data_IF_306299191930
#
_entry.id   IF_306299191930
#
_cell.length_a   1.000
_cell.length_b   1.000
_cell.length_c   1.000
_cell.angle_alpha   90.00
_cell.angle_beta   90.00
_cell.angle_gamma   90.00
#
_symmetry.space_group_name_H-M   'P 1'
#
loop_
_entity.id
_entity.type
_entity.pdbx_description
1 polymer ?
#
# COMPACT_ATOMS: atom_id res chain seq x y z
N UNK A 1 38.27 29.71 1.95
CA UNK A 1 38.26 27.94 1.26
C UNK A 1 39.54 28.53 0.35
N UNK A 2 40.54 27.58 0.61
CA UNK A 2 41.04 26.92 -0.18
C UNK A 2 41.12 26.00 -1.19
N UNK A 3 41.54 25.90 -2.49
CA UNK A 3 41.70 25.15 -3.16
C UNK A 3 41.64 23.62 -2.91
N UNK A 4 42.00 23.02 -2.04
CA UNK A 4 42.21 21.40 -1.54
C UNK A 4 40.59 21.44 -0.90
N UNK A 5 39.56 22.00 -0.31
CA UNK A 5 39.08 22.16 0.59
C UNK A 5 37.84 22.20 -0.55
N UNK A 6 38.02 22.85 -2.03
CA UNK A 6 37.48 22.93 -3.01
C UNK A 6 37.31 22.01 -4.03
N UNK A 7 38.15 21.02 -4.05
CA UNK A 7 38.16 20.10 -4.35
C UNK A 7 37.92 18.90 -3.95
N UNK A 8 37.76 18.57 -2.32
CA UNK A 8 37.39 18.10 -1.73
C UNK A 8 35.96 17.94 -1.74
N UNK A 9 35.45 19.29 -1.57
CA UNK A 9 33.79 18.89 -1.81
C UNK A 9 33.17 18.83 -2.99
N UNK A 10 34.16 18.96 -4.11
CA UNK A 10 33.67 18.81 -6.11
C UNK A 10 33.83 17.26 -5.62
N UNK A 11 35.02 16.49 -5.27
CA UNK A 11 34.68 14.97 -5.09
C UNK A 11 33.75 13.96 -4.60
N UNK A 12 33.00 14.91 -3.65
CA UNK A 12 31.93 14.74 -2.31
C UNK A 12 30.98 14.73 -3.43
N UNK A 13 30.43 15.77 -4.15
CA UNK A 13 28.89 15.92 -4.99
C UNK A 13 29.36 15.10 -6.16
N UNK A 14 30.49 14.87 -6.59
CA UNK A 14 30.48 13.67 -7.83
C UNK A 14 30.13 12.49 -7.70
N UNK A 15 30.24 12.17 -6.38
CA UNK A 15 30.05 10.87 -5.85
C UNK A 15 28.62 10.69 -5.24
N UNK A 16 28.27 12.12 -4.86
CA UNK A 16 26.95 11.98 -4.34
C UNK A 16 25.92 11.97 -5.46
N UNK A 17 26.50 12.72 -6.99
CA UNK A 17 25.51 12.84 -7.86
C UNK A 17 25.58 11.46 -8.45
N UNK A 18 26.51 10.33 -8.97
CA UNK A 18 26.95 8.88 -9.42
C UNK A 18 26.11 8.39 -8.11
N UNK A 19 25.80 8.53 -6.73
CA UNK A 19 25.21 7.56 -6.36
C UNK A 19 23.84 7.60 -6.40
N UNK A 20 23.10 8.83 -6.47
CA UNK A 20 22.02 9.32 -6.70
C UNK A 20 21.87 8.89 -8.19
N UNK A 21 22.43 8.52 -9.63
CA UNK A 21 22.04 8.04 -10.64
C UNK A 21 21.81 6.28 -10.26
N UNK A 22 22.55 5.90 -9.40
CA UNK A 22 22.46 4.41 -8.90
C UNK A 22 21.17 4.32 -8.62
N UNK A 23 20.89 4.71 -7.54
CA UNK A 23 19.20 4.91 -6.80
C UNK A 23 18.49 4.92 -8.13
N UNK A 24 18.18 5.92 -8.63
CA UNK A 24 17.17 6.59 -9.67
C UNK A 24 17.16 5.05 -10.70
N UNK A 25 17.98 4.24 -10.91
CA UNK A 25 18.22 3.16 -11.60
C UNK A 25 16.95 2.31 -11.00
N UNK A 26 17.36 2.02 -9.66
CA UNK A 26 16.81 1.12 -8.72
C UNK A 26 15.34 1.12 -8.82
N UNK A 27 15.26 2.51 -8.30
CA UNK A 27 13.80 3.25 -8.10
C UNK A 27 13.01 2.89 -9.48
N UNK A 28 13.83 3.35 -10.81
CA UNK A 28 12.83 3.40 -11.99
C UNK A 28 12.09 1.85 -11.85
N UNK A 29 13.22 0.66 -11.86
CA UNK A 29 12.69 -0.68 -11.71
C UNK A 29 11.47 -1.04 -10.87
N UNK A 30 11.82 -0.54 -9.25
CA UNK A 30 11.02 -0.71 -8.63
C UNK A 30 9.67 0.09 -8.88
N UNK A 31 9.45 1.63 -9.66
CA UNK A 31 7.95 1.90 -10.24
C UNK A 31 7.43 0.95 -11.63
N UNK A 32 8.52 0.68 -11.87
CA UNK A 32 7.87 -0.57 -13.25
C UNK A 32 7.59 -1.83 -12.35
N UNK A 33 7.77 -2.25 -11.68
CA UNK A 33 7.30 -3.54 -11.29
C UNK A 33 5.61 -3.08 -10.17
N UNK A 34 6.12 -2.03 -9.55
CA UNK A 34 4.77 -1.72 -8.84
C UNK A 34 4.10 -1.27 -9.54
N UNK A 35 3.98 -0.70 -10.75
CA UNK A 35 3.07 -0.53 -11.43
C UNK A 35 2.00 -1.68 -12.59
N UNK A 36 3.14 -2.57 -12.69
CA UNK A 36 2.51 -4.01 -12.92
C UNK A 36 1.83 -5.03 -12.24
N UNK A 37 2.24 -4.91 -10.71
CA UNK A 37 1.36 -5.04 -9.52
C UNK A 37 -0.09 -4.71 -9.38
N UNK A 38 0.30 -3.01 -9.72
CA UNK A 38 -1.42 -2.13 -9.26
C UNK A 38 -2.19 -2.24 -10.63
N UNK A 39 -1.51 -2.68 -12.10
CA UNK A 39 -1.75 -2.64 -13.35
C UNK A 39 -2.94 -4.01 -13.02
N UNK A 40 -2.48 -5.24 -12.42
CA UNK A 40 -2.88 -6.21 -12.48
C UNK A 40 -4.13 -6.37 -11.65
N UNK A 41 -3.69 -5.95 -9.85
CA UNK A 41 -4.98 -5.73 -9.29
C UNK A 41 -6.19 -5.18 -9.28
N UNK A 42 -6.00 -4.12 -10.03
CA UNK A 42 -6.79 -3.58 -10.84
C UNK A 42 -7.93 -4.09 -11.50
N UNK A 43 -8.32 -5.54 -11.90
CA UNK A 43 -8.48 -6.28 -12.61
C UNK A 43 -9.63 -6.30 -11.51
N UNK A 44 -9.63 -6.53 -10.00
CA UNK A 44 -10.37 -6.75 -9.46
C UNK A 44 -11.52 -6.03 -9.47
N UNK A 45 -11.69 -4.94 -9.93
CA UNK A 45 -13.24 -4.39 -10.44
C UNK A 45 -13.92 -5.11 -11.18
N UNK A 46 -14.06 -5.82 -12.08
CA UNK A 46 -14.05 -6.56 -12.74
C UNK A 46 -13.65 -8.10 -12.96
N UNK A 47 -13.76 -8.75 -11.56
CA UNK A 47 -13.37 -10.36 -11.15
C UNK A 47 -14.09 -10.48 -10.22
N UNK A 48 -15.22 -11.70 -10.49
CA UNK A 48 -15.82 -12.37 -9.96
C UNK A 48 -15.42 -13.10 -8.68
N UNK A 49 -16.05 -12.89 -7.36
CA UNK A 49 -15.48 -13.55 -6.06
C UNK A 49 -14.55 -14.69 -6.31
N UNK A 50 -14.88 -16.64 -7.22
CA UNK A 50 -14.27 -17.46 -7.50
C UNK A 50 -13.02 -17.10 -8.40
N UNK A 51 -12.82 -15.54 -9.12
CA UNK A 51 -11.44 -15.89 -9.87
C UNK A 51 -10.69 -15.06 -8.88
N UNK A 52 -10.59 -14.59 -8.00
CA UNK A 52 -10.09 -13.58 -6.84
C UNK A 52 -8.56 -14.27 -5.99
N UNK A 53 -9.00 -15.54 -5.89
CA UNK A 53 -7.69 -16.31 -5.70
C UNK A 53 -6.64 -16.49 -6.50
N UNK A 54 -6.94 -16.87 -7.96
CA UNK A 54 -5.86 -16.77 -8.93
C UNK A 54 -5.48 -15.74 -9.23
N UNK A 55 -6.10 -14.25 -9.18
CA UNK A 55 -5.81 -13.01 -9.59
C UNK A 55 -4.57 -12.88 -8.52
N UNK A 56 -4.77 -12.97 -6.89
CA UNK A 56 -3.32 -13.13 -6.06
C UNK A 56 -2.45 -13.97 -6.32
N UNK A 57 -2.67 -15.20 -6.93
CA UNK A 57 -1.42 -16.45 -7.75
C UNK A 57 -0.91 -15.52 -8.69
N UNK A 58 -1.31 -14.91 -8.99
CA UNK A 58 -0.70 -14.18 -10.01
C UNK A 58 0.49 -13.27 -9.62
N UNK A 59 -0.22 -12.41 -8.78
CA UNK A 59 0.52 -11.08 -7.97
C UNK A 59 1.12 -11.04 -7.17
N UNK A 60 1.01 -12.19 -6.13
CA UNK A 60 1.98 -12.39 -5.04
C UNK A 60 3.50 -12.71 -5.79
N UNK A 61 3.66 -13.18 -6.53
CA UNK A 61 5.39 -13.68 -7.18
C UNK A 61 5.95 -11.92 -6.72
N UNK A 62 5.26 -11.54 -7.99
CA UNK A 62 5.67 -9.79 -8.48
C UNK A 62 5.78 -9.16 -7.06
N UNK A 63 4.96 -9.35 -5.78
CA UNK A 63 5.91 -8.41 -4.51
C UNK A 63 6.79 -9.43 -4.14
N UNK A 64 6.67 -10.63 -4.27
CA UNK A 64 8.02 -11.05 -3.77
C UNK A 64 9.36 -10.78 -4.63
N UNK A 65 8.98 -10.43 -5.83
CA UNK A 65 10.51 -10.00 -6.63
C UNK A 65 10.78 -8.48 -6.31
N UNK A 66 10.16 -8.14 -5.79
CA UNK A 66 10.39 -6.70 -5.29
C UNK A 66 11.86 -6.45 -4.08
N UNK A 67 12.03 -7.96 -3.73
CA UNK A 67 13.45 -7.96 -2.61
C UNK A 67 14.57 -7.30 -3.08
N UNK A 68 14.65 -8.04 -4.46
CA UNK A 68 15.72 -8.04 -5.25
C UNK A 68 16.38 -6.23 -5.00
N UNK A 69 14.97 -5.48 -5.69
CA UNK A 69 15.63 -4.44 -5.57
C UNK A 69 15.53 -3.33 -4.35
N UNK A 70 14.96 -3.87 -3.33
CA UNK A 70 15.18 -3.51 -1.36
C UNK A 70 16.71 -4.10 -1.14
N UNK A 71 16.75 -5.33 -1.40
CA UNK A 71 18.50 -5.65 -1.33
C UNK A 71 19.45 -4.62 -2.02
N UNK A 72 19.34 -4.23 -3.74
CA UNK A 72 19.74 -3.64 -3.98
C UNK A 72 20.17 -2.03 -3.45
N UNK A 73 18.58 -1.93 -3.32
CA UNK A 73 19.06 0.04 -2.60
C UNK A 73 19.47 -0.11 -1.59
N UNK A 74 19.46 -0.93 -0.27
CA UNK A 74 20.17 -1.15 0.75
C UNK A 74 21.41 -1.28 0.70
N UNK A 75 22.29 -2.00 -0.26
CA UNK A 75 23.37 -2.29 -0.83
C UNK A 75 24.30 -0.74 -0.94
N UNK A 76 23.14 0.02 -2.11
CA UNK A 76 23.91 1.18 -2.59
C UNK A 76 24.22 2.48 -1.39
N UNK A 77 22.80 2.67 -0.47
CA UNK A 77 22.52 3.64 0.45
C UNK A 77 23.71 3.35 1.50
N UNK A 78 24.93 4.42 1.37
CA UNK A 78 26.07 4.41 2.69
C UNK A 78 25.47 4.30 4.13
N UNK A 79 25.77 3.25 4.85
CA UNK A 79 25.56 3.55 6.13
C UNK A 79 25.16 5.05 7.31
N UNK A 80 23.93 5.00 7.63
CA UNK A 80 23.54 6.16 8.47
C UNK A 80 23.25 7.39 7.12
N UNK A 81 22.67 6.90 6.09
CA UNK A 81 22.38 7.88 5.19
C UNK A 81 20.78 7.47 4.63
N UNK A 82 20.11 6.98 5.26
CA UNK A 82 18.50 6.70 4.61
C UNK A 82 18.03 7.58 4.91
N UNK A 83 18.06 8.66 5.69
CA UNK A 83 16.99 9.76 5.49
C UNK A 83 17.21 11.09 4.75
N UNK A 84 18.58 10.80 4.35
CA UNK A 84 19.08 11.75 3.07
C UNK A 84 18.54 11.09 1.61
N UNK A 85 18.21 9.71 1.78
CA UNK A 85 17.81 9.72 0.43
C UNK A 85 16.57 8.68 0.19
N UNK A 86 15.96 8.58 1.34
CA UNK A 86 14.43 8.00 1.47
C UNK A 86 13.32 7.92 0.58
N UNK A 87 13.47 9.45 0.21
CA UNK A 87 12.46 10.33 -0.49
C UNK A 87 12.25 9.84 -2.07
N UNK A 88 13.90 9.59 -2.71
CA UNK A 88 13.71 9.03 -4.01
C UNK A 88 12.93 7.61 -4.27
N UNK A 89 12.86 6.50 -3.62
CA UNK A 89 12.22 5.62 -3.58
C UNK A 89 10.56 5.72 -2.85
N UNK A 90 9.90 6.46 -2.03
CA UNK A 90 8.92 6.70 -0.93
C UNK A 90 7.63 6.38 -1.85
N UNK A 91 7.34 6.36 -2.65
CA UNK A 91 6.50 6.42 -4.11
C UNK A 91 6.36 5.20 -4.17
N UNK A 92 7.64 4.60 -4.55
CA UNK A 92 7.98 3.24 -5.36
C UNK A 92 7.32 2.46 -3.89
N UNK A 93 7.83 2.57 -2.47
CA UNK A 93 7.72 1.71 -0.95
C UNK A 93 6.03 1.90 -1.01
N UNK A 94 5.97 3.17 -1.24
CA UNK A 94 4.34 3.39 -0.82
C UNK A 94 2.88 2.59 -1.81
N UNK A 95 3.61 2.66 -2.91
CA UNK A 95 2.75 1.72 -3.78
C UNK A 95 2.57 0.08 -3.75
N UNK A 96 4.22 -0.12 -3.44
CA UNK A 96 4.47 -1.79 -2.99
C UNK A 96 3.71 -2.54 -1.61
N UNK A 97 3.42 -1.09 -0.42
CA UNK A 97 2.72 -1.25 0.80
C UNK A 97 1.43 -1.82 0.00
N UNK A 98 1.15 -0.61 -0.51
CA UNK A 98 -0.79 -0.48 -1.00
C UNK A 98 -1.07 -1.74 -2.10
N UNK A 99 -0.27 -2.41 -2.49
CA UNK A 99 -0.11 -3.46 -3.27
C UNK A 99 -0.34 -4.77 -2.57
N UNK A 100 0.33 -5.01 -1.40
CA UNK A 100 0.46 -6.08 -0.73
C UNK A 100 -0.63 -6.00 0.38
N UNK A 101 -1.06 -4.85 0.70
CA UNK A 101 -2.39 -4.38 1.45
C UNK A 101 -3.72 -5.06 1.31
N UNK A 102 -3.49 -4.49 -0.26
CA UNK A 102 -4.86 -4.96 -1.28
C UNK A 102 -4.90 -6.60 -1.39
N UNK A 103 -3.91 -7.13 -1.49
CA UNK A 103 -3.69 -9.10 -1.80
C UNK A 103 -4.35 -9.21 -0.25
N UNK A 104 -3.78 -8.74 1.07
CA UNK A 104 -4.11 -9.66 1.93
C UNK A 104 -5.50 -8.92 2.71
N UNK A 105 -6.06 -8.00 1.65
CA UNK A 105 -7.38 -7.43 2.41
C UNK A 105 -8.11 -8.52 1.37
N UNK A 106 -7.96 -8.99 0.33
CA UNK A 106 -8.58 -9.57 -0.72
C UNK A 106 -8.59 -11.41 -0.41
N UNK A 107 -7.93 -11.51 0.08
CA UNK A 107 -7.30 -13.28 0.34
C UNK A 107 -7.93 -13.45 1.99
N UNK A 108 -7.91 -12.77 3.00
CA UNK A 108 -8.14 -12.66 4.09
C UNK A 108 -9.26 -12.19 4.72
N UNK A 109 -9.45 -10.72 4.06
CA UNK A 109 -10.21 -10.08 5.04
C UNK A 109 -9.74 -8.76 5.36
N UNK A 110 -8.64 -8.80 5.85
CA UNK A 110 -7.67 -8.41 7.50
C UNK A 110 -6.59 -7.28 6.77
N UNK A 111 -5.78 -6.83 7.96
CA UNK A 111 -5.09 -5.57 7.37
C UNK A 111 -3.35 -6.24 7.59
N UNK A 112 -3.10 -5.74 6.76
CA UNK A 112 -1.56 -6.53 6.50
C UNK A 112 -0.83 -5.71 7.43
N UNK A 113 -0.13 -6.29 8.50
CA UNK A 113 1.18 -5.61 9.29
C UNK A 113 2.14 -5.10 8.43
N UNK A 114 3.05 -3.96 9.12
CA UNK A 114 4.25 -3.62 9.30
C UNK A 114 4.78 -4.52 8.62
N UNK A 115 5.75 -5.69 9.77
CA UNK A 115 6.71 -6.58 9.63
C UNK A 115 5.81 -7.84 8.45
N UNK A 116 5.05 -8.06 8.28
CA UNK A 116 4.47 -8.58 6.79
C UNK A 116 4.38 -8.35 5.59
N UNK A 117 4.49 -6.80 5.72
CA UNK A 117 4.94 -6.18 4.75
C UNK A 117 6.72 -5.97 4.41
N UNK A 118 7.24 -5.90 5.51
CA UNK A 118 8.97 -5.98 5.57
C UNK A 118 9.37 -7.46 5.20
N UNK A 119 8.49 -8.39 5.45
CA UNK A 119 8.73 -9.42 5.04
C UNK A 119 8.64 -10.12 3.64
N UNK A 120 7.70 -9.88 3.14
CA UNK A 120 7.25 -9.88 1.63
C UNK A 120 8.28 -8.81 1.24
N UNK A 121 8.76 -7.48 1.22
CA UNK A 121 9.92 -6.89 0.80
C UNK A 121 10.76 -7.01 1.09
N UNK A 122 10.79 -7.78 1.84
CA UNK A 122 12.73 -8.44 2.18
C UNK A 122 13.07 -7.10 2.83
N UNK A 123 12.55 -6.31 3.36
CA UNK A 123 13.08 -5.71 4.55
C UNK A 123 13.52 -5.84 5.58
N UNK A 124 15.15 -5.97 5.67
CA UNK A 124 15.39 -6.65 7.00
C UNK A 124 16.32 -5.70 7.92
N UNK A 125 15.85 -5.74 9.34
CA UNK A 125 16.30 -4.50 10.40
C UNK A 125 18.07 -4.13 10.34
N UNK A 126 18.70 -5.23 10.10
CA UNK A 126 19.95 -5.01 9.17
C UNK A 126 20.10 -3.32 9.00
N UNK A 127 19.16 -3.62 7.83
CA UNK A 127 19.18 -1.98 7.33
C UNK A 127 18.20 -0.98 7.41
N UNK A 128 18.15 -1.25 8.93
CA UNK A 128 17.20 0.38 9.40
C UNK A 128 17.93 1.61 9.28
N UNK A 129 19.56 1.42 8.68
CA UNK A 129 20.28 2.94 8.66
C UNK A 129 20.71 2.97 7.18
N UNK A 130 19.82 2.17 6.45
CA UNK A 130 20.39 2.30 5.05
C UNK A 130 18.79 2.63 4.08
N UNK A 131 17.91 1.47 4.44
CA UNK A 131 16.32 0.72 4.06
C UNK A 131 16.11 0.52 5.27
N UNK A 132 14.74 1.09 5.14
CA UNK A 132 13.52 1.00 6.40
C UNK A 132 12.19 1.19 5.57
N UNK A 133 11.04 0.54 6.13
CA UNK A 133 9.72 0.95 5.52
C UNK A 133 9.73 1.84 6.83
N UNK A 134 9.44 3.17 6.93
CA UNK A 134 8.78 4.15 7.49
C UNK A 134 7.37 3.89 7.97
N UNK A 135 6.73 4.58 9.07
CA UNK A 135 5.54 4.21 9.59
C UNK A 135 4.58 5.34 8.64
N UNK A 136 5.16 6.33 8.22
CA UNK A 136 4.30 7.17 7.07
C UNK A 136 4.11 6.71 5.98
N UNK A 137 5.26 6.12 5.43
CA UNK A 137 4.88 5.61 4.06
C UNK A 137 4.03 4.52 4.32
N UNK A 138 3.74 3.39 4.98
CA UNK A 138 2.92 2.53 5.55
C UNK A 138 1.65 2.39 5.42
N UNK A 139 1.22 4.22 6.28
CA UNK A 139 0.47 4.74 5.66
C UNK A 139 -0.23 5.60 5.19
N UNK A 140 0.62 5.65 4.03
CA UNK A 140 0.49 6.58 2.48
C UNK A 140 -0.33 5.06 1.84
N UNK A 141 0.61 4.13 2.25
CA UNK A 141 0.19 2.69 1.33
C UNK A 141 -1.70 3.02 1.96
N UNK A 142 -1.97 2.74 3.05
CA UNK A 142 -3.13 2.34 3.46
C UNK A 142 -4.65 3.56 3.03
N UNK A 143 -4.09 4.70 3.15
CA UNK A 143 -4.87 5.82 2.89
C UNK A 143 -5.07 4.94 1.45
N UNK A 144 -4.42 4.24 -0.01
CA UNK A 144 -4.58 4.19 -1.14
C UNK A 144 -5.28 3.17 -1.10
N UNK A 145 -4.98 2.06 -0.30
CA UNK A 145 -6.28 1.22 -0.38
C UNK A 145 -7.43 1.53 -0.01
N UNK A 146 -7.47 2.56 0.72
CA UNK A 146 -8.62 2.78 1.40
C UNK A 146 -9.78 3.45 0.26
N UNK A 147 -9.38 4.32 -0.91
CA UNK A 147 -9.52 4.81 -1.80
C UNK A 147 -9.59 3.77 -2.66
N UNK A 148 -8.94 2.58 -3.03
CA UNK A 148 -9.37 1.46 -4.14
C UNK A 148 -10.62 0.80 -3.92
N UNK A 149 -10.52 0.87 -2.04
CA UNK A 149 -11.98 -0.18 -1.69
C UNK A 149 -13.34 0.52 -1.51
N UNK A 150 -13.09 2.34 -1.37
CA UNK A 150 -14.17 2.89 -1.55
C UNK A 150 -14.92 2.61 -3.08
N UNK A 151 -13.73 2.55 -4.21
CA UNK A 151 -14.18 1.73 -5.86
C UNK A 151 -14.81 0.68 -6.11
N UNK A 152 -14.19 -0.83 -5.22
CA UNK A 152 -14.67 -1.94 -5.15
C UNK A 152 -15.96 -2.16 -4.85
N UNK A 153 -16.41 -1.54 -3.50
CA UNK A 153 -17.06 -1.20 -3.13
C UNK A 153 -18.79 -1.55 -4.21
N UNK A 154 -18.50 -0.36 -5.21
CA UNK A 154 -19.37 0.32 -5.96
C UNK A 154 -19.71 -0.97 -7.16
N UNK A 155 -18.11 -1.14 -7.53
CA UNK A 155 -18.27 -2.17 -8.79
C UNK A 155 -18.43 -3.58 -8.17
N UNK A 156 -18.60 -4.12 -6.85
CA UNK A 156 -18.83 -5.50 -6.86
C UNK A 156 -20.30 -5.35 -6.33
N UNK A 157 -21.28 -4.11 -6.40
CA UNK A 157 -22.61 -4.27 -6.03
C UNK A 157 -23.12 -4.47 -7.93
N UNK A 158 -22.29 -3.93 -8.66
CA UNK A 158 -22.14 -4.07 -10.22
C UNK A 158 -22.62 -4.96 -10.92
N UNK A 159 -21.18 -6.44 -9.68
CA UNK A 159 -21.38 -8.06 -9.98
C UNK A 159 -22.46 -8.29 -9.32
N UNK A 160 -23.17 -8.36 -8.45
CA UNK A 160 -24.47 -8.87 -8.05
C UNK A 160 -23.92 -9.29 -6.78
N UNK A 161 -22.61 -8.79 -6.41
CA UNK A 161 -21.46 -9.29 -4.86
C UNK A 161 -22.05 -8.02 -3.68
N UNK A 162 -23.23 -8.55 -2.76
CA UNK A 162 -24.06 -7.07 -2.34
C UNK A 162 -23.44 -7.44 -0.46
N UNK A 163 -22.40 -8.41 -0.68
CA UNK A 163 -22.14 -8.83 0.65
C UNK A 163 -20.95 -7.94 0.78
N UNK A 164 -20.16 -7.76 -0.40
CA UNK A 164 -18.72 -7.12 0.11
C UNK A 164 -18.82 -5.41 0.21
N UNK A 165 -19.77 -4.76 -0.30
CA UNK A 165 -19.80 -3.39 0.57
C UNK A 165 -19.72 -3.51 1.55
N UNK A 166 -20.65 -4.49 2.67
CA UNK A 166 -20.79 -4.32 4.15
C UNK A 166 -18.86 -4.44 4.57
N UNK A 167 -18.73 -5.67 3.79
CA UNK A 167 -17.01 -6.34 4.36
C UNK A 167 -15.97 -4.71 4.49
N UNK A 168 -15.84 -4.71 3.29
CA UNK A 168 -15.47 -3.18 3.53
C UNK A 168 -15.48 -2.04 4.04
N UNK A 169 -17.12 -1.69 4.33
CA UNK A 169 -17.49 -0.62 5.01
C UNK A 169 -16.46 -0.93 6.75
N UNK A 170 -16.70 -2.17 7.35
CA UNK A 170 -16.74 -2.48 8.29
C UNK A 170 -15.47 -2.63 8.66
N UNK A 171 -13.88 -2.62 7.43
CA UNK A 171 -12.93 -2.79 7.53
C UNK A 171 -12.41 -1.35 7.27
N UNK A 172 -12.89 -0.46 6.49
CA UNK A 172 -12.41 0.91 6.63
C UNK A 172 -12.80 1.26 7.55
N UNK A 173 -13.62 1.21 8.47
CA UNK A 173 -14.50 2.32 9.92
C UNK A 173 -13.39 1.47 10.73
N UNK A 174 -12.80 0.50 10.89
CA UNK A 174 -11.71 0.15 11.84
C UNK A 174 -10.43 0.60 11.34
N UNK A 175 -10.05 1.12 10.11
CA UNK A 175 -8.55 1.41 9.87
C UNK A 175 -9.01 2.88 10.27
N UNK A 176 -10.51 3.77 9.62
CA UNK A 176 -10.66 5.26 10.35
C UNK A 176 -10.39 5.60 11.48
N UNK A 177 -11.15 4.79 12.66
CA UNK A 177 -10.68 4.27 13.73
C UNK A 177 -9.50 4.49 14.00
N UNK A 178 -8.49 3.73 13.53
CA UNK A 178 -7.04 3.58 13.59
C UNK A 178 -6.27 4.84 13.49
N UNK A 179 -5.95 5.41 12.37
CA UNK A 179 -6.11 6.85 12.41
C UNK A 179 -6.16 7.35 12.72
N UNK A 180 -7.24 7.94 13.22
CA UNK A 180 -8.05 8.82 14.27
C UNK A 180 -7.26 8.74 15.69
N UNK A 181 -6.93 7.93 16.12
CA UNK A 181 -5.99 7.68 17.42
C UNK A 181 -4.66 8.19 17.49
N UNK A 182 -4.04 8.49 15.81
CA UNK A 182 -2.77 8.83 15.60
C UNK A 182 -2.70 10.31 15.67
N UNK A 183 -1.41 10.60 16.71
CA UNK A 183 -1.59 12.31 16.45
C UNK A 183 -0.05 13.04 15.14
N UNK A 184 -1.28 12.66 14.10
CA UNK A 184 -0.96 13.11 12.75
C UNK A 184 -0.41 14.77 12.71
N UNK A 185 1.19 14.87 12.51
CA UNK A 185 0.95 16.21 12.35
C UNK A 185 0.23 16.76 10.84
N UNK A 186 0.64 18.48 11.23
CA UNK A 186 -0.13 18.79 10.00
C UNK A 186 0.79 19.16 8.73
N UNK A 187 1.14 17.78 7.99
CA UNK A 187 1.45 17.21 6.50
C UNK A 187 0.60 16.80 5.66
N UNK A 188 1.66 15.94 4.52
CA UNK A 188 0.93 16.09 3.46
C UNK A 188 0.08 14.35 4.09
N UNK A 189 0.57 13.45 5.06
CA UNK A 189 0.19 12.44 5.39
C UNK A 189 -1.14 12.60 6.32
N UNK A 190 -1.48 14.19 6.84
CA UNK A 190 -2.64 14.39 7.73
C UNK A 190 -3.71 14.50 6.55
N UNK A 191 -3.41 15.27 5.33
CA UNK A 191 -4.29 15.97 4.33
C UNK A 191 -5.00 14.92 3.76
N UNK A 192 -4.08 13.97 3.30
CA UNK A 192 -4.51 12.54 2.57
C UNK A 192 -5.65 11.65 3.59
N UNK A 193 -5.01 11.58 5.00
CA UNK A 193 -6.14 11.22 5.74
C UNK A 193 -7.16 11.90 5.80
N UNK A 194 -7.23 13.12 5.75
CA UNK A 194 -8.70 13.79 5.71
C UNK A 194 -9.48 13.89 5.34
N UNK A 195 -8.96 12.91 3.49
CA UNK A 195 -10.08 13.18 2.44
C UNK A 195 -10.41 11.57 2.55
N UNK A 196 -10.20 10.86 3.49
CA UNK A 196 -10.78 9.71 3.94
C UNK A 196 -12.28 9.83 4.08
N UNK A 197 -12.69 10.91 4.59
CA UNK A 197 -14.02 10.93 4.94
C UNK A 197 -14.88 10.82 3.99
N UNK A 198 -14.75 11.55 2.53
CA UNK A 198 -15.48 10.97 1.05
C UNK A 198 -15.41 9.82 0.86
N UNK A 199 -14.49 8.72 0.81
CA UNK A 199 -14.27 7.57 0.62
C UNK A 199 -15.53 6.74 1.55
N UNK A 200 -14.86 6.89 3.23
CA UNK A 200 -16.26 6.37 4.01
C UNK A 200 -17.63 6.68 3.52
N UNK A 201 -17.71 8.37 3.82
CA UNK A 201 -19.12 8.48 3.26
C UNK A 201 -20.30 7.68 1.72
N UNK A 202 -18.81 7.58 1.09
CA UNK A 202 -19.57 7.24 -0.46
C UNK A 202 -19.41 5.36 -0.15
N UNK A 203 -19.40 4.75 0.45
CA UNK A 203 -18.79 3.32 1.09
C UNK A 203 -20.32 3.41 1.93
N UNK A 204 -20.70 4.13 2.63
CA UNK A 204 -21.52 4.46 3.79
C UNK A 204 -23.33 4.52 2.73
N UNK A 205 -23.00 5.24 1.57
CA UNK A 205 -23.82 5.51 0.87
C UNK A 205 -24.44 4.23 0.06
N UNK A 206 -23.50 3.79 -0.39
CA UNK A 206 -23.30 1.74 -1.21
C UNK A 206 -24.04 1.27 -0.29
N UNK A 207 -24.05 0.88 0.84
CA UNK A 207 -24.17 -0.13 2.17
C UNK A 207 -26.17 0.50 2.11
N UNK A 208 -25.90 1.53 2.34
CA UNK A 208 -27.54 1.99 2.96
C UNK A 208 -27.97 1.20 1.41
N UNK A 209 -27.58 1.80 0.20
CA UNK A 209 -28.80 1.32 -1.06
C UNK A 209 -28.85 -0.45 -0.92
N UNK A 210 -28.10 -0.68 -0.68
CA UNK A 210 -28.36 -2.45 -0.60
C UNK A 210 -28.95 -2.96 0.33
N UNK A 211 -28.68 -2.23 2.11
CA UNK A 211 -29.16 -2.52 2.91
C UNK A 211 -31.37 -2.41 2.33
N UNK A 212 -31.75 -1.14 1.80
CA UNK A 212 -32.97 -0.54 1.94
C UNK A 212 -33.56 -1.36 0.62
N UNK A 213 -32.72 -1.65 -0.21
CA UNK A 213 -33.30 -2.92 -1.11
C UNK A 213 -33.31 -4.18 -0.78
N UNK A 214 -32.99 -4.36 0.08
CA UNK A 214 -33.02 -5.89 0.91
C UNK A 214 -32.16 -6.77 0.21
N UNK A 215 -31.04 -6.71 -0.45
CA UNK A 215 -30.17 -7.46 -1.04
C UNK A 215 -29.21 -8.56 -0.53
N UNK A 216 -29.05 -8.48 0.78
CA UNK A 216 -28.82 -9.18 2.00
C UNK A 216 -29.47 -9.56 2.90
N UNK A 217 -29.40 -10.73 3.03
CA UNK A 217 -30.59 -11.30 4.21
C UNK A 217 -30.25 -10.49 5.66
N UNK A 218 -30.97 -9.82 7.20
CA UNK A 218 -31.14 -9.56 7.40
C UNK A 218 -30.09 -10.49 8.65
N UNK A 219 -29.31 -9.83 9.61
CA UNK A 219 -28.51 -10.28 10.46
C UNK A 219 -29.74 -11.10 11.21
N UNK A 220 -29.86 -12.55 10.87
CA UNK A 220 -31.12 -13.06 12.11
C UNK A 220 -32.04 -14.00 11.24
N UNK A 221 -31.76 -13.81 10.48
CA UNK A 221 -32.63 -14.97 8.75
C UNK A 221 -31.72 -15.66 8.03
N UNK A 222 -30.36 -16.08 8.98
CA UNK A 222 -29.32 -16.68 8.27
C UNK A 222 -29.97 -18.28 8.11
N UNK A 223 -30.32 -19.31 7.76
CA UNK A 223 -30.78 -20.42 7.57
C UNK A 223 -29.64 -21.53 8.60
N UNK A 224 -30.12 -22.37 9.71
CA UNK A 224 -29.30 -22.77 10.42
C UNK A 224 -28.70 -24.05 9.56
N UNK A 225 -27.62 -24.06 9.46
CA UNK A 225 -26.91 -25.29 8.73
C UNK A 225 -28.10 -26.71 9.27
N UNK A 226 -28.80 -27.52 8.54
CA UNK A 226 -29.45 -28.55 9.12
C UNK A 226 -28.32 -29.94 9.62
N UNK A 227 -28.79 -30.44 10.54
CA UNK A 227 -27.71 -31.27 11.19
C UNK A 227 -27.18 -32.34 10.55
#
# INVERSE_FOLDING_TARGET
>A
MDQHDLDFINSQLEGDIDLREKIKEQVHEFDKKTRTVVGLLNKVHGTTSDKIPSLLDDVRPLLVDCRTITASLAQLVPQNQFWRWKDMWSNSIRAAVFGAALVEYLGTGTLITVVKVNEILGIHDEWKDRLALPAEDYLHGLITLVNELSRLAVNAVTLGNYEEPIRISIFVKDLFAGFSMLNLKNDTLRRRYDSLKYDLKKIEEVVYDVSLRKLVAPPGQRPQPTP
#
